data_IF_811833939278
#
_entry.id   IF_811833939278
#
_cell.length_a   1.000
_cell.length_b   1.000
_cell.length_c   1.000
_cell.angle_alpha   90.00
_cell.angle_beta   90.00
_cell.angle_gamma   90.00
#
_symmetry.space_group_name_H-M   'P 1'
#
loop_
_entity.id
_entity.type
_entity.pdbx_description
1 polymer ?
#
# COMPACT_ATOMS: atom_id res chain seq x y z
N UNK A 1 -13.03 -12.55 -20.44
CA UNK A 1 -12.94 -11.35 -19.42
C UNK A 1 -11.65 -11.51 -18.56
N UNK A 2 -10.90 -10.57 -18.36
CA UNK A 2 -9.62 -10.78 -17.28
C UNK A 2 -10.47 -10.68 -15.88
N UNK A 3 -10.34 -11.11 -15.31
CA UNK A 3 -10.50 -11.39 -13.64
C UNK A 3 -9.22 -10.82 -12.79
N UNK A 4 -9.53 -9.73 -12.00
CA UNK A 4 -8.49 -8.93 -11.09
C UNK A 4 -9.25 -9.36 -9.62
N UNK A 5 -8.53 -10.60 -9.24
CA UNK A 5 -8.29 -10.62 -8.07
C UNK A 5 -7.80 -9.62 -6.53
N UNK A 6 -7.89 -9.73 -5.66
CA UNK A 6 -7.93 -8.66 -4.43
C UNK A 6 -7.07 -8.72 -3.79
N UNK A 7 -6.18 -8.49 -3.43
CA UNK A 7 -5.15 -8.84 -1.92
C UNK A 7 -5.68 -7.63 -0.85
N UNK A 8 -6.14 -7.88 0.43
CA UNK A 8 -6.83 -7.26 1.43
C UNK A 8 -5.63 -7.25 2.51
N UNK A 9 -4.28 -6.48 2.93
CA UNK A 9 -3.63 -6.60 4.31
C UNK A 9 -4.00 -5.42 5.15
N UNK A 10 -4.01 -5.69 6.02
CA UNK A 10 -4.30 -5.11 7.44
C UNK A 10 -2.99 -4.19 8.02
N UNK A 11 -3.64 -3.46 8.57
CA UNK A 11 -2.38 -2.20 8.96
C UNK A 11 -2.58 -1.76 10.13
N UNK A 12 -1.60 -1.18 11.33
CA UNK A 12 -1.22 -0.98 12.40
C UNK A 12 -0.87 0.13 12.49
N UNK A 13 -0.82 1.30 11.17
CA UNK A 13 -0.10 2.86 10.85
C UNK A 13 -1.29 3.44 12.05
N UNK A 14 -0.82 4.52 13.00
CA UNK A 14 -1.74 4.72 14.17
C UNK A 14 -1.79 6.04 13.20
N UNK A 15 -0.51 7.05 13.00
CA UNK A 15 -0.84 8.05 12.09
C UNK A 15 0.28 8.32 11.02
N UNK A 16 -0.42 9.43 10.24
CA UNK A 16 0.51 9.77 9.23
C UNK A 16 0.87 11.67 8.80
N UNK A 17 1.43 12.10 8.76
CA UNK A 17 2.25 13.37 8.86
C UNK A 17 1.55 14.12 7.37
N UNK A 18 0.30 14.48 7.26
CA UNK A 18 0.13 15.48 5.70
C UNK A 18 0.86 16.64 5.06
N UNK A 19 0.87 16.42 4.05
CA UNK A 19 1.54 18.44 3.64
C UNK A 19 1.01 19.32 4.26
N UNK A 20 -0.04 19.38 4.77
CA UNK A 20 -0.47 20.40 5.73
C UNK A 20 0.17 20.80 6.97
N UNK A 21 1.19 19.49 7.25
CA UNK A 21 2.01 19.49 8.35
C UNK A 21 0.62 18.97 9.52
N UNK A 22 -0.20 18.88 9.00
CA UNK A 22 -1.00 17.80 10.10
C UNK A 22 -1.04 16.49 10.14
N UNK A 23 -0.90 15.95 11.72
CA UNK A 23 -0.59 14.63 12.14
C UNK A 23 -1.86 14.09 12.16
N UNK A 24 -2.12 13.09 11.00
CA UNK A 24 -4.07 12.28 11.16
C UNK A 24 -4.07 11.76 12.52
N UNK A 25 -5.53 11.40 13.09
CA UNK A 25 -5.69 11.24 14.10
C UNK A 25 -6.29 9.65 14.18
N UNK A 26 -6.34 9.49 12.08
CA UNK A 26 -6.93 8.26 11.82
C UNK A 26 -5.86 7.34 11.52
N UNK A 27 -5.61 6.26 11.78
CA UNK A 27 -4.90 5.66 11.70
C UNK A 27 -5.05 4.92 10.21
N UNK A 28 -4.08 4.48 9.29
CA UNK A 28 -3.76 3.75 7.99
C UNK A 28 -3.86 2.40 8.50
N UNK A 29 -4.66 1.87 8.18
CA UNK A 29 -5.86 -0.08 8.58
C UNK A 29 -5.84 -0.67 7.71
N UNK A 30 -5.64 -0.29 6.57
CA UNK A 30 -5.62 -1.03 5.24
C UNK A 30 -5.08 -0.99 3.64
N UNK A 31 -4.21 -1.69 3.24
CA UNK A 31 -4.18 -1.75 1.72
C UNK A 31 -4.51 -2.77 1.18
N UNK A 32 -5.28 -2.49 0.30
CA UNK A 32 -5.62 -3.92 -0.55
C UNK A 32 -5.17 -3.20 -2.24
N UNK A 33 -4.75 -4.59 -2.63
CA UNK A 33 -4.11 -4.56 -4.00
C UNK A 33 -4.79 -5.48 -5.23
N UNK A 34 -5.22 -4.67 -6.10
CA UNK A 34 -5.57 -5.25 -7.37
C UNK A 34 -4.57 -6.24 -8.19
N UNK A 35 -4.83 -7.24 -8.52
CA UNK A 35 -4.17 -8.22 -9.12
C UNK A 35 -4.66 -8.81 -10.12
N UNK A 36 -4.13 -8.21 -11.41
CA UNK A 36 -4.94 -9.36 -12.68
C UNK A 36 -3.70 -10.27 -12.73
N UNK A 37 -4.47 -11.54 -13.40
CA UNK A 37 -3.22 -12.61 -13.70
C UNK A 37 -3.06 -12.45 -15.14
N UNK A 38 -2.36 -12.46 -16.15
CA UNK A 38 -1.51 -11.91 -17.35
C UNK A 38 -1.68 -13.22 -18.31
N UNK A 39 -1.22 -14.44 -17.87
CA UNK A 39 -1.03 -15.81 -18.60
C UNK A 39 -2.20 -16.71 -18.86
N UNK A 40 -3.27 -16.70 -17.89
CA UNK A 40 -4.58 -17.18 -17.90
C UNK A 40 -5.50 -16.03 -17.88
N UNK A 41 -6.65 -16.35 -19.36
CA UNK A 41 -7.67 -15.69 -19.39
C UNK A 41 -8.95 -16.19 -19.09
N UNK A 42 -9.25 -16.18 -18.04
CA UNK A 42 -10.62 -16.12 -17.12
C UNK A 42 -10.79 -17.43 -16.03
N UNK A 43 -10.00 -18.27 -15.80
CA UNK A 43 -10.14 -19.60 -15.12
C UNK A 43 -9.33 -19.26 -13.59
N UNK A 44 -10.33 -19.48 -12.51
CA UNK A 44 -9.66 -19.38 -11.28
C UNK A 44 -8.68 -20.77 -10.97
N UNK A 45 -7.78 -20.67 -10.82
CA UNK A 45 -6.87 -21.86 -10.56
C UNK A 45 -6.42 -21.50 -9.03
N UNK A 46 -5.78 -22.59 -8.49
CA UNK A 46 -5.09 -22.87 -6.66
C UNK A 46 -3.91 -22.25 -7.08
N UNK A 47 -3.23 -22.22 -8.35
CA UNK A 47 -1.89 -20.77 -8.44
C UNK A 47 -2.03 -19.50 -8.04
N UNK A 48 -3.45 -19.04 -8.75
CA UNK A 48 -4.04 -17.31 -7.90
C UNK A 48 -3.15 -17.37 -6.16
N UNK A 49 -3.80 -18.39 -5.38
CA UNK A 49 -3.79 -18.12 -3.74
C UNK A 49 -2.15 -18.37 -3.88
N UNK A 50 -1.48 -19.48 -4.26
CA UNK A 50 0.16 -19.13 -4.17
C UNK A 50 0.86 -17.94 -4.57
N UNK A 51 0.57 -17.37 -5.51
CA UNK A 51 0.85 -15.38 -5.93
C UNK A 51 0.15 -14.57 -4.91
N UNK A 52 -0.81 -14.77 -4.08
CA UNK A 52 -1.37 -14.13 -3.50
C UNK A 52 -0.70 -14.14 -1.88
N UNK A 53 -0.58 -15.67 -1.61
CA UNK A 53 0.29 -15.83 -0.61
C UNK A 53 2.08 -15.33 -0.41
N UNK A 54 2.51 -15.59 -1.72
CA UNK A 54 3.83 -14.44 -1.54
C UNK A 54 3.61 -12.90 -1.53
N UNK A 55 2.90 -12.71 -2.47
CA UNK A 55 2.40 -11.11 -2.12
C UNK A 55 2.31 -10.66 -1.15
N UNK A 56 1.70 -11.15 -0.30
CA UNK A 56 1.19 -10.54 1.29
C UNK A 56 2.39 -10.95 1.86
N UNK A 57 2.95 -11.93 2.10
CA UNK A 57 4.21 -12.22 2.82
C UNK A 57 5.04 -10.90 2.57
N UNK A 58 5.68 -10.62 1.19
CA UNK A 58 6.49 -9.53 0.79
C UNK A 58 5.95 -8.57 1.13
N UNK A 59 4.79 -7.92 0.88
CA UNK A 59 4.42 -6.48 1.71
C UNK A 59 4.21 -6.65 3.20
N UNK A 60 4.27 -7.88 3.85
CA UNK A 60 4.34 -7.78 5.68
C UNK A 60 5.82 -7.47 5.44
N UNK A 61 7.06 -8.07 5.10
CA UNK A 61 8.43 -7.93 5.47
C UNK A 61 8.79 -7.09 5.10
N UNK A 62 8.21 -6.20 3.76
CA UNK A 62 9.08 -4.62 3.42
C UNK A 62 8.48 -3.87 3.83
N UNK A 63 6.90 -3.05 3.35
CA UNK A 63 6.37 -2.04 3.94
C UNK A 63 5.59 -2.86 5.14
N UNK A 64 5.15 -3.34 5.38
CA UNK A 64 4.29 -3.82 6.42
C UNK A 64 4.93 -3.51 7.98
N UNK A 65 5.88 -4.25 7.83
CA UNK A 65 7.51 -4.30 9.23
C UNK A 65 7.85 -3.09 9.01
N UNK A 66 8.04 -2.20 7.99
CA UNK A 66 8.40 -0.80 8.56
C UNK A 66 7.68 0.35 8.56
N UNK A 67 5.81 0.23 8.48
CA UNK A 67 4.94 1.18 8.84
C UNK A 67 4.05 0.53 9.95
N UNK A 68 4.20 -0.39 10.43
CA UNK A 68 3.41 -1.23 11.76
C UNK A 68 3.63 -0.09 12.43
N UNK A 69 2.97 0.10 13.41
CA UNK A 69 3.69 0.59 14.60
C UNK A 69 4.50 2.17 14.57
N UNK A 70 4.64 2.28 13.44
CA UNK A 70 4.78 4.29 12.72
C UNK A 70 4.16 4.91 12.40
N UNK A 71 4.79 6.17 12.71
CA UNK A 71 4.39 7.19 12.56
C UNK A 71 5.12 7.16 11.02
N UNK A 72 4.52 7.66 10.05
CA UNK A 72 4.54 7.98 8.77
C UNK A 72 4.75 9.30 8.82
N UNK A 73 5.88 9.61 8.05
CA UNK A 73 6.53 11.19 7.77
C UNK A 73 7.21 11.68 6.26
N UNK A 74 7.37 12.70 5.90
CA UNK A 74 8.05 12.93 4.90
C UNK A 74 9.56 12.99 4.95
N UNK A 75 10.61 13.03 4.81
CA UNK A 75 11.77 13.19 4.77
C UNK A 75 11.96 13.99 5.04
N UNK A 76 13.23 15.10 5.56
CA UNK A 76 13.54 16.47 5.69
C UNK A 76 12.56 17.38 6.80
N UNK A 77 10.97 16.65 6.86
CA UNK A 77 9.93 17.68 7.43
C UNK A 77 10.22 17.35 9.33
N UNK A 78 10.58 18.70 9.89
CA UNK A 78 10.19 18.41 11.07
C UNK A 78 9.05 18.12 11.74
N UNK A 79 8.91 17.26 12.41
CA UNK A 79 7.73 16.49 13.54
C UNK A 79 7.49 17.33 14.28
N UNK A 80 5.86 17.89 14.56
CA UNK A 80 5.34 18.14 15.68
C UNK A 80 5.78 17.07 17.20
N UNK A 81 5.98 17.92 17.88
CA UNK A 81 6.15 17.17 19.65
C UNK A 81 5.30 16.30 19.79
N UNK A 82 3.93 16.27 19.09
CA UNK A 82 2.83 15.49 19.82
C UNK A 82 2.76 13.96 18.48
N UNK A 83 3.81 14.09 17.68
CA UNK A 83 3.73 12.20 16.85
C UNK A 83 5.03 11.65 17.88
N UNK A 84 5.00 11.77 19.16
CA UNK A 84 5.24 10.36 20.22
C UNK A 84 4.19 10.14 20.83
N UNK A 85 3.86 8.88 20.69
CA UNK A 85 5.07 7.77 21.56
C UNK A 85 5.96 6.83 20.31
N UNK A 86 5.18 7.14 19.27
CA UNK A 86 5.18 6.33 18.01
C UNK A 86 6.87 6.30 17.44
N UNK A 87 7.66 5.09 17.25
CA UNK A 87 8.45 5.39 16.27
C UNK A 87 8.06 5.89 14.93
N UNK A 88 9.30 6.66 14.43
CA UNK A 88 8.67 7.46 12.91
C UNK A 88 9.67 6.96 11.72
N UNK A 89 8.79 6.19 11.10
CA UNK A 89 9.56 5.40 9.22
C UNK A 89 9.50 7.22 8.14
N UNK A 90 10.46 7.56 7.63
CA UNK A 90 10.46 8.03 6.70
C UNK A 90 10.66 7.76 5.69
N UNK A 91 9.31 8.47 4.86
CA UNK A 91 9.18 7.90 3.86
C UNK A 91 9.79 9.87 2.67
N UNK A 92 9.87 8.96 1.26
CA UNK A 92 10.51 9.66 0.31
C UNK A 92 9.53 11.20 -0.17
N UNK A 93 8.18 10.89 0.46
CA UNK A 93 6.52 11.33 -0.25
C UNK A 93 6.39 12.11 0.84
N UNK A 94 5.07 12.94 0.61
CA UNK A 94 4.20 13.38 1.79
C UNK A 94 3.41 12.46 2.07
N UNK A 95 2.89 11.62 3.08
CA UNK A 95 1.99 10.43 3.31
C UNK A 95 0.56 11.33 3.06
N UNK A 96 -0.02 11.14 2.30
CA UNK A 96 -1.48 11.66 2.03
C UNK A 96 -1.86 10.13 1.31
N UNK A 97 -3.67 9.87 1.95
CA UNK A 97 -3.56 8.07 1.32
C UNK A 97 -3.64 8.22 -0.16
N UNK A 98 -3.57 9.33 -1.05
CA UNK A 98 -2.92 8.79 -2.22
C UNK A 98 -1.79 8.94 -2.59
N UNK A 99 -0.89 9.40 -2.15
CA UNK A 99 0.66 9.06 -2.19
C UNK A 99 0.78 8.00 -1.68
N UNK A 100 0.67 7.37 -0.60
CA UNK A 100 0.73 6.94 -0.21
C UNK A 100 0.13 4.87 -0.95
N UNK A 101 -1.28 5.35 -1.43
CA UNK A 101 -1.71 4.28 -2.85
C UNK A 101 -0.93 4.10 -3.70
N UNK A 102 -0.22 5.88 -4.18
CA UNK A 102 1.03 5.20 -5.54
C UNK A 102 2.48 4.99 -4.83
N UNK A 103 2.87 4.94 -3.67
CA UNK A 103 4.23 4.49 -3.22
C UNK A 103 3.83 3.25 -2.82
N UNK A 104 2.87 2.39 -2.54
CA UNK A 104 2.68 1.24 -2.48
C UNK A 104 2.52 0.65 -3.82
N UNK A 105 2.06 0.97 -4.77
CA UNK A 105 1.81 0.48 -6.39
C UNK A 105 3.15 0.57 -6.54
N UNK A 106 4.16 1.93 -6.57
CA UNK A 106 5.64 1.81 -7.45
C UNK A 106 6.59 0.54 -6.74
N UNK A 107 6.06 0.37 -5.32
CA UNK A 107 6.95 -0.74 -4.85
C UNK A 107 6.83 -1.99 -4.98
N UNK A 108 5.58 -2.33 -4.73
CA UNK A 108 4.95 -3.77 -5.37
C UNK A 108 5.04 -4.19 -6.78
N UNK A 109 4.24 -2.99 -7.84
CA UNK A 109 4.61 -3.45 -9.10
C UNK A 109 5.36 -4.37 -9.44
N UNK A 110 6.86 -3.93 -9.38
CA UNK A 110 7.71 -4.61 -10.02
C UNK A 110 7.58 -6.33 -9.04
N UNK A 111 7.48 -6.12 -7.86
CA UNK A 111 7.14 -7.59 -6.94
C UNK A 111 6.19 -8.57 -7.85
N UNK A 112 4.66 -8.30 -8.01
CA UNK A 112 3.68 -8.35 -9.12
C UNK A 112 4.15 -8.95 -10.07
N UNK A 113 4.99 -8.12 -10.94
CA UNK A 113 4.99 -8.31 -12.29
C UNK A 113 6.23 -9.29 -12.45
N UNK A 114 7.12 -9.51 -11.43
CA UNK A 114 8.16 -10.84 -11.35
C UNK A 114 7.11 -12.31 -11.22
N UNK A 115 6.39 -12.34 -10.83
CA UNK A 115 5.42 -13.29 -10.59
C UNK A 115 4.26 -13.35 -12.03
N UNK A 116 4.69 -12.61 -12.68
CA UNK A 116 3.86 -12.77 -14.17
C UNK A 116 2.39 -12.33 -14.20
N UNK A 117 2.49 -11.94 -13.24
CA UNK A 117 0.65 -11.23 -13.11
C UNK A 117 1.20 -9.42 -13.21
N UNK A 118 0.27 -8.59 -13.05
CA UNK A 118 -0.15 -7.15 -13.15
C UNK A 118 -0.92 -6.68 -12.27
N UNK A 119 0.25 -5.93 -11.44
CA UNK A 119 -0.98 -5.05 -10.16
C UNK A 119 -2.12 -4.03 -10.80
N UNK A 120 -2.68 -4.08 -11.24
CA UNK A 120 -3.90 -2.80 -11.61
C UNK A 120 -4.14 -2.02 -10.69
N UNK A 121 -4.42 -2.09 -9.60
CA UNK A 121 -4.60 -1.04 -8.49
C UNK A 121 -4.14 -1.32 -7.16
N UNK A 122 -4.30 -0.09 -6.40
CA UNK A 122 -4.32 -0.29 -4.68
C UNK A 122 -4.67 0.79 -4.24
N UNK A 123 -5.56 0.89 -3.02
CA UNK A 123 -6.41 1.08 -2.22
C UNK A 123 -5.58 1.03 -0.80
N UNK A 124 -5.55 2.60 -0.35
CA UNK A 124 -5.17 2.67 1.00
C UNK A 124 -6.43 2.99 1.60
N UNK A 125 -6.40 2.90 2.81
CA UNK A 125 -7.42 3.21 3.84
C UNK A 125 -7.09 3.66 5.02
N UNK A 126 -7.84 4.64 5.46
CA UNK A 126 -7.77 5.08 7.29
C UNK A 126 -8.97 5.38 7.59
N UNK A 127 -9.51 4.35 8.61
CA UNK A 127 -11.05 4.36 9.05
C UNK A 127 -11.87 4.72 7.74
N UNK A 128 -13.12 5.60 7.44
CA UNK A 128 -13.84 5.84 6.87
C UNK A 128 -13.36 6.55 5.31
N UNK A 129 -11.92 6.37 5.20
CA UNK A 129 -11.10 7.57 4.06
C UNK A 129 -11.00 6.67 3.40
N UNK A 130 -11.16 6.64 1.66
CA UNK A 130 -10.34 5.43 1.07
C UNK A 130 -9.72 6.69 -0.21
N UNK A 131 -8.25 6.29 -0.56
CA UNK A 131 -7.94 6.65 -1.52
C UNK A 131 -7.51 5.53 -2.58
N UNK A 132 -7.55 5.34 -4.24
CA UNK A 132 -7.08 4.23 -5.05
C UNK A 132 -6.47 5.24 -6.13
N UNK A 133 -5.35 4.15 -6.00
CA UNK A 133 -4.31 4.83 -7.52
C UNK A 133 -4.51 3.38 -8.22
N UNK A 134 -4.56 4.22 -9.16
CA UNK A 134 -4.84 2.68 -10.86
C UNK A 134 -3.55 3.26 -11.20
N UNK A 135 -3.34 1.74 -11.84
CA UNK A 135 -2.38 2.05 -13.20
C UNK A 135 -2.63 2.93 -14.13
N UNK A 136 -1.87 4.16 -14.34
CA UNK A 136 -2.51 5.17 -15.72
C UNK A 136 -2.30 3.99 -17.12
N UNK A 137 -3.19 4.34 -17.83
CA UNK A 137 -3.11 3.41 -19.35
C UNK A 137 -2.50 5.14 -20.08
N UNK A 138 -1.24 5.02 -19.49
CA UNK A 138 0.11 5.88 -20.88
C UNK A 138 1.19 5.01 -21.36
N UNK A 139 0.54 4.76 -22.73
CA UNK A 139 1.46 4.25 -23.43
C UNK A 139 1.49 2.68 -23.83
#
# INVERSE_FOLDING_TARGET
MAIIGTIEIELATPRYLTSLKRLTQNPLQRICLGVQDLERGGEPVEEFAVNEEIIRRIFNETIGAAWNQHTLAQKGVPLPANCFPYPVFRVNYSPSLTNIATGVFQAMDPVVANLKDRLVYVVAQSADLKSTFFRSKNR
#
